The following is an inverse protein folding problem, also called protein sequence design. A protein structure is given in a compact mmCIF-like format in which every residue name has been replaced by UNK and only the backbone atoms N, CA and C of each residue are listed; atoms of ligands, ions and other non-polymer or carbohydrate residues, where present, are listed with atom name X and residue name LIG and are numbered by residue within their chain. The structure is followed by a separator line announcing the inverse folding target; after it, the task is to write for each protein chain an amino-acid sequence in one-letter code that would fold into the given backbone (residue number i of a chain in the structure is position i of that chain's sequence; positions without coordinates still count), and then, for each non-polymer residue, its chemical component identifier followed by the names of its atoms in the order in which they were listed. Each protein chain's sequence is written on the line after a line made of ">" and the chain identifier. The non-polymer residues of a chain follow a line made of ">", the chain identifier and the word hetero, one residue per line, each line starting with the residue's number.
data_IF_707566297119
#
_entry.id   IF_707566297119
#
_cell.length_a   1.000
_cell.length_b   1.000
_cell.length_c   1.000
_cell.angle_alpha   90.00
_cell.angle_beta   90.00
_cell.angle_gamma   90.00
#
_symmetry.space_group_name_H-M   'P 1'
#
loop_
_entity.id
_entity.type
_entity.pdbx_description
1 polymer ?
#
# COMPACT_ATOMS: atom_id res chain seq x y z
N UNK A 1 -8.13 -9.03 -15.85
CA UNK A 1 -6.56 -9.15 -16.37
C UNK A 1 -6.59 -8.11 -16.74
N UNK A 2 -7.17 -7.64 -18.10
CA UNK A 2 -6.79 -5.87 -18.76
C UNK A 2 -6.14 -4.99 -18.40
N UNK A 3 -6.65 -4.63 -16.73
CA UNK A 3 -6.36 -3.71 -16.04
C UNK A 3 -4.98 -3.42 -15.43
N UNK A 4 -4.13 -5.02 -15.45
CA UNK A 4 -2.80 -4.92 -14.72
C UNK A 4 -2.10 -4.81 -16.12
N UNK A 5 -2.01 -5.23 -17.42
CA UNK A 5 -1.41 -5.21 -18.31
C UNK A 5 -1.02 -4.16 -19.01
N UNK A 6 -2.37 -3.33 -18.75
CA UNK A 6 -2.19 -1.56 -19.38
C UNK A 6 -1.52 -0.60 -18.10
N UNK A 7 -0.85 -1.03 -17.05
CA UNK A 7 -0.45 -0.62 -15.91
C UNK A 7 1.05 -0.24 -16.48
N UNK A 8 1.67 1.02 -16.30
CA UNK A 8 2.91 1.19 -16.14
C UNK A 8 3.90 0.31 -15.32
N UNK A 9 5.05 0.07 -16.44
CA UNK A 9 6.14 -1.13 -15.89
C UNK A 9 6.81 -0.31 -14.29
N UNK A 10 6.98 0.59 -13.53
CA UNK A 10 7.17 1.38 -12.57
C UNK A 10 6.06 1.15 -11.22
N UNK A 11 4.82 1.29 -11.84
CA UNK A 11 3.57 0.90 -11.19
C UNK A 11 3.47 -0.85 -10.81
N UNK A 12 3.53 -1.35 -11.87
CA UNK A 12 4.01 -2.86 -12.01
C UNK A 12 4.87 -3.33 -10.67
N UNK A 13 5.99 -2.95 -10.72
CA UNK A 13 7.05 -2.92 -10.01
C UNK A 13 6.91 -2.82 -8.51
N UNK A 14 6.25 -1.76 -8.60
CA UNK A 14 5.95 -1.22 -7.39
C UNK A 14 5.01 -2.57 -6.32
N UNK A 15 4.12 -2.71 -7.34
CA UNK A 15 2.72 -3.48 -6.83
C UNK A 15 3.37 -5.19 -6.99
N UNK A 16 4.56 -5.61 -7.15
CA UNK A 16 5.22 -6.98 -7.30
C UNK A 16 5.05 -7.22 -5.66
N UNK A 17 6.11 -5.71 -5.18
CA UNK A 17 7.10 -5.62 -3.96
C UNK A 17 5.94 -5.17 -2.95
N UNK A 18 4.92 -5.08 -2.85
CA UNK A 18 3.80 -4.28 -2.16
C UNK A 18 3.71 -5.34 -1.50
N UNK A 19 3.11 -5.24 -0.14
CA UNK A 19 2.95 -5.91 0.84
C UNK A 19 1.43 -6.33 0.80
N UNK A 20 0.38 -5.68 0.55
CA UNK A 20 -0.66 -6.16 0.43
C UNK A 20 -1.56 -6.25 -1.20
N UNK A 21 -2.62 -7.23 -0.89
CA UNK A 21 -3.21 -7.36 -1.80
C UNK A 21 -4.04 -5.83 -2.68
N UNK A 22 -3.06 -4.82 -3.14
CA UNK A 22 -4.13 -3.66 -3.73
C UNK A 22 -4.32 -4.46 -5.68
N UNK A 23 -5.87 -3.84 -5.13
CA UNK A 23 -6.38 -3.69 -6.47
C UNK A 23 -5.87 -2.75 -7.83
N UNK A 24 -5.89 -3.01 -8.42
CA UNK A 24 -4.83 -2.70 -9.89
C UNK A 24 -5.05 -1.07 -10.01
N UNK A 25 -6.69 -0.80 -10.05
CA UNK A 25 -7.67 0.37 -10.51
C UNK A 25 -6.89 1.32 -9.09
N UNK A 26 -7.24 1.18 -7.76
CA UNK A 26 -6.74 2.04 -6.54
C UNK A 26 -5.35 2.39 -6.76
N UNK A 27 -4.30 1.36 -6.90
CA UNK A 27 -2.78 1.86 -7.31
C UNK A 27 -3.02 2.76 -8.18
N UNK A 28 -3.52 2.16 -9.40
CA UNK A 28 -3.10 3.30 -10.77
C UNK A 28 -3.56 5.08 -10.45
N UNK A 29 -5.02 4.89 -9.37
CA UNK A 29 -5.21 6.51 -9.13
C UNK A 29 -4.98 6.88 -8.65
N UNK A 30 -4.15 6.76 -7.41
CA UNK A 30 -3.24 6.88 -6.29
C UNK A 30 -1.68 7.23 -7.04
N UNK A 31 -1.29 6.64 -7.67
CA UNK A 31 -0.14 6.87 -8.27
C UNK A 31 -0.26 7.94 -9.11
N UNK A 32 -1.34 8.25 -10.30
CA UNK A 32 -1.56 9.04 -10.99
C UNK A 32 -1.58 10.19 -10.27
N UNK A 33 -2.66 10.71 -9.19
CA UNK A 33 -2.29 11.64 -8.33
C UNK A 33 -1.24 11.67 -7.41
N UNK A 34 -0.25 11.05 -7.39
CA UNK A 34 0.88 11.58 -6.91
C UNK A 34 2.01 12.14 -8.07
N UNK A 35 1.50 11.38 -9.42
CA UNK A 35 2.14 11.83 -10.20
C UNK A 35 1.89 13.53 -10.84
N UNK A 36 1.00 13.50 -10.60
CA UNK A 36 0.01 14.88 -10.67
C UNK A 36 1.29 15.99 -9.84
N UNK A 37 1.13 15.60 -8.66
CA UNK A 37 1.92 16.22 -7.29
C UNK A 37 3.01 16.26 -7.10
N UNK A 38 4.39 15.70 -8.01
CA UNK A 38 5.13 15.56 -8.18
C UNK A 38 6.03 16.17 -9.36
N UNK A 39 5.13 16.59 -10.24
CA UNK A 39 5.62 16.78 -11.07
C UNK A 39 5.57 15.71 -12.89
N UNK A 40 5.38 14.86 -12.53
CA UNK A 40 6.19 13.50 -13.05
C UNK A 40 6.85 12.78 -12.96
N UNK A 41 7.38 13.00 -11.50
CA UNK A 41 8.30 11.82 -11.26
C UNK A 41 8.19 10.84 -10.25
N UNK A 42 7.85 9.15 -10.79
CA UNK A 42 7.77 8.12 -11.05
C UNK A 42 8.31 7.60 -9.57
N UNK A 43 9.58 8.21 -9.15
CA UNK A 43 9.84 7.53 -7.28
C UNK A 43 9.22 8.38 -6.18
N UNK A 44 8.58 9.17 -6.69
CA UNK A 44 8.11 10.44 -5.53
C UNK A 44 6.47 9.75 -5.77
N UNK A 45 6.27 9.14 -6.62
CA UNK A 45 4.68 8.24 -6.36
C UNK A 45 4.77 7.34 -6.01
N UNK A 46 6.01 6.58 -6.08
CA UNK A 46 6.09 5.06 -5.52
C UNK A 46 6.26 5.43 -4.03
N UNK A 47 6.81 6.07 -3.22
CA UNK A 47 6.91 6.86 -2.10
C UNK A 47 5.74 7.14 -1.55
N UNK A 48 4.90 8.11 -2.26
CA UNK A 48 3.36 8.00 -1.93
C UNK A 48 2.73 6.53 -1.89
N UNK A 49 2.48 6.28 -2.68
CA UNK A 49 1.75 4.65 -2.49
C UNK A 49 2.19 3.75 -1.25
N UNK A 50 3.99 3.37 -0.97
CA UNK A 50 4.36 3.01 0.14
C UNK A 50 3.74 3.55 1.35
N UNK A 51 3.37 4.66 1.47
CA UNK A 51 3.04 5.87 2.48
C UNK A 51 1.71 5.53 2.97
N UNK A 52 0.75 5.26 1.85
CA UNK A 52 -0.66 5.02 2.13
C UNK A 52 -1.03 3.41 2.26
N UNK A 53 0.19 2.23 1.96
CA UNK A 53 0.34 1.14 2.00
C UNK A 53 0.54 1.10 3.74
N UNK A 54 1.72 1.72 4.24
CA UNK A 54 1.76 1.61 5.61
C UNK A 54 0.64 2.33 6.35
N UNK A 55 -0.12 3.13 5.95
CA UNK A 55 -1.32 3.55 6.78
C UNK A 55 -2.73 2.48 6.55
N UNK A 56 -2.38 1.57 5.77
CA UNK A 56 -3.47 0.56 5.55
C UNK A 56 -3.23 -1.29 6.04
N UNK A 57 -1.61 -0.59 6.32
CA UNK A 57 -1.47 -1.80 7.29
C UNK A 57 -1.05 -1.93 8.71
N UNK A 58 -1.27 -0.15 9.04
CA UNK A 58 -1.51 -0.12 10.35
C UNK A 58 -2.74 -0.20 11.16
N UNK A 59 -3.91 0.15 9.92
CA UNK A 59 -5.30 0.11 10.00
C UNK A 59 -5.32 -1.70 9.97
N UNK A 60 -5.02 -2.28 9.24
CA UNK A 60 -5.48 -3.74 8.77
C UNK A 60 -4.62 -3.99 10.14
N UNK A 61 -3.51 -4.45 10.60
CA UNK A 61 -2.82 -4.69 11.88
C UNK A 61 -3.65 -4.33 13.36
N UNK A 62 -4.77 -3.16 13.37
CA UNK A 62 -5.38 -2.90 14.41
C UNK A 62 -6.58 -4.08 14.17
N UNK A 63 -6.91 -4.13 13.00
CA UNK A 63 -8.62 -4.41 12.96
C UNK A 63 -8.36 -6.55 13.13
N UNK A 64 -7.10 -7.07 12.74
CA UNK A 64 -6.58 -8.18 12.67
C UNK A 64 -6.56 -8.71 13.99
N UNK A 65 -5.70 -7.48 14.86
CA UNK A 65 -5.01 -7.72 16.28
C UNK A 65 -5.94 -7.32 17.20
N UNK A 66 -6.77 -6.73 17.08
CA UNK A 66 -8.14 -6.37 18.27
C UNK A 66 -8.10 -7.14 19.58
N UNK A 67 -8.52 -6.98 20.81
CA UNK A 67 -7.51 -6.92 21.80
C UNK A 67 -6.78 -8.40 22.34
N UNK A 68 -6.61 -9.59 21.00
CA UNK A 68 -6.60 -10.71 21.40
C UNK A 68 -4.82 -10.49 20.66
N UNK A 69 -4.18 -9.65 20.96
CA UNK A 69 -2.56 -9.30 20.90
C UNK A 69 -1.78 -10.67 21.87
N UNK A 70 -1.26 -11.61 21.04
CA UNK A 70 -0.57 -12.68 22.16
C UNK A 70 0.53 -11.89 22.94
N UNK A 71 1.11 -10.82 22.12
CA UNK A 71 2.41 -9.94 23.08
C UNK A 71 1.27 -9.31 24.54
N UNK A 72 0.32 -9.39 24.94
CA UNK A 72 -0.63 -8.62 26.25
C UNK A 72 -1.27 -9.44 27.41
N UNK A 73 -0.67 -11.09 26.50
CA UNK A 73 -1.14 -12.11 27.87
C UNK A 73 -0.19 -11.83 28.49
N UNK A 74 1.63 -11.43 28.46
CA UNK A 74 2.45 -11.31 29.39
C UNK A 74 2.64 -10.60 30.75
N UNK A 75 1.33 -9.56 30.72
CA UNK A 75 1.32 -9.01 31.62
C UNK A 75 0.66 -9.36 32.75
N UNK A 76 0.64 -10.33 33.83
CA UNK A 76 0.13 -11.35 34.62
C UNK A 76 1.15 -11.57 35.37
N UNK A 77 1.31 -11.03 36.79
CA UNK A 77 2.47 -11.67 37.56
C UNK A 77 2.58 -11.00 38.69
#
# INVERSE_FOLDING_TARGET
>A
MQAYDRLPRRLRLWLSEAALPWSPRSALRAWQSALRQCGGCEDSACRHLSRIEAAQLCRDARAVWAPGHPAQDRAGA
#
